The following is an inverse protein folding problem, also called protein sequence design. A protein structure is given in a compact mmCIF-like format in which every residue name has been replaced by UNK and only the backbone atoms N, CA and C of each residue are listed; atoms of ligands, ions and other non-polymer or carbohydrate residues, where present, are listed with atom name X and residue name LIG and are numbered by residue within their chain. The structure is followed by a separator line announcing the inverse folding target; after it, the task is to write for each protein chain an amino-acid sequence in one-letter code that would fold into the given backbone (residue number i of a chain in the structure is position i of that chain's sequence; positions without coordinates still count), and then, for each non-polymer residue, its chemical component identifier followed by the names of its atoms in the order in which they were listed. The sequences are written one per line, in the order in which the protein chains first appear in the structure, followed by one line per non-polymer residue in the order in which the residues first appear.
data_IF_737632915050
#
_entry.id   IF_737632915050
#
_cell.length_a   1.000
_cell.length_b   1.000
_cell.length_c   1.000
_cell.angle_alpha   90.00
_cell.angle_beta   90.00
_cell.angle_gamma   90.00
#
_symmetry.space_group_name_H-M   'P 1'
#
loop_
_entity.id
_entity.type
_entity.pdbx_description
1 polymer ?
#
# COMPACT_ATOMS: atom_id res chain seq x y z
N UNK A 1 -1.96 20.02 -1.48
CA UNK A 1 -1.04 19.11 -1.56
C UNK A 1 -1.88 17.96 -0.52
N UNK A 2 -2.06 16.53 -1.37
CA UNK A 2 -2.59 15.98 -1.09
C UNK A 2 -1.94 14.69 0.42
N UNK A 3 -1.86 14.44 0.83
CA UNK A 3 -1.27 13.43 1.90
C UNK A 3 -2.32 11.94 1.71
N UNK A 4 -1.32 10.81 0.88
CA UNK A 4 -1.67 9.28 0.50
C UNK A 4 -0.38 8.84 0.83
N UNK A 5 -1.49 7.72 1.69
CA UNK A 5 -0.83 6.25 1.91
C UNK A 5 -0.87 5.84 0.80
N UNK A 6 0.28 5.30 0.09
CA UNK A 6 0.77 4.49 -0.71
C UNK A 6 1.30 3.11 -0.49
N UNK A 7 0.26 2.24 -0.57
CA UNK A 7 0.67 0.82 -0.85
C UNK A 7 0.99 -0.07 -1.88
N UNK A 8 2.16 -0.27 -1.85
CA UNK A 8 2.86 -0.75 -3.83
C UNK A 8 2.40 -2.29 -3.81
N UNK A 9 1.94 -3.46 -2.69
CA UNK A 9 1.21 -4.61 -2.71
C UNK A 9 2.29 -5.50 -3.13
N UNK A 10 1.46 -6.57 -3.17
CA UNK A 10 2.17 -8.12 -3.67
C UNK A 10 2.15 -8.40 -4.90
N UNK A 11 3.29 -9.31 -5.50
CA UNK A 11 3.09 -10.13 -6.74
C UNK A 11 3.14 -8.70 -8.23
N UNK A 12 2.49 -8.36 -8.84
CA UNK A 12 2.51 -7.13 -9.88
C UNK A 12 2.13 -6.16 -9.63
N UNK A 13 1.87 -6.08 -7.98
CA UNK A 13 1.11 -4.57 -7.56
C UNK A 13 2.18 -3.96 -7.30
N UNK A 14 3.83 -3.51 -7.41
CA UNK A 14 4.70 -3.07 -7.31
C UNK A 14 4.98 -2.23 -8.62
N UNK A 15 4.89 -3.21 -9.61
CA UNK A 15 5.18 -2.60 -11.13
C UNK A 15 4.46 -1.67 -11.76
N UNK A 16 2.65 -2.47 -11.52
CA UNK A 16 1.38 -1.67 -11.47
C UNK A 16 1.45 -0.22 -10.65
N UNK A 17 1.55 -0.21 -9.62
CA UNK A 17 1.52 1.06 -8.95
C UNK A 17 2.95 2.07 -9.46
N UNK A 18 3.91 1.75 -9.64
CA UNK A 18 4.86 2.83 -10.11
C UNK A 18 4.54 3.50 -11.44
N UNK A 19 3.51 3.07 -12.20
CA UNK A 19 3.17 3.03 -13.43
C UNK A 19 2.02 4.44 -13.17
N UNK A 20 1.21 3.56 -12.44
CA UNK A 20 -0.06 4.59 -11.83
C UNK A 20 0.48 5.65 -10.85
N UNK A 21 1.39 5.47 -10.15
CA UNK A 21 1.96 6.76 -9.55
C UNK A 21 2.60 7.95 -10.46
N UNK A 22 2.86 7.78 -11.34
CA UNK A 22 3.66 8.26 -12.65
C UNK A 22 2.46 8.83 -13.81
N UNK A 23 1.34 8.10 -13.90
CA UNK A 23 0.47 8.78 -14.42
C UNK A 23 -0.51 9.79 -13.58
N UNK A 24 -0.58 9.89 -12.64
CA UNK A 24 -1.13 10.48 -11.34
C UNK A 24 -0.46 12.36 -10.93
N UNK A 25 1.03 11.51 -10.93
CA UNK A 25 1.68 13.08 -11.05
C UNK A 25 1.88 13.85 -12.32
N UNK A 26 1.90 13.02 -13.50
CA UNK A 26 1.78 13.48 -14.79
C UNK A 26 0.58 14.58 -14.93
N UNK A 27 -0.46 14.44 -14.12
CA UNK A 27 -1.77 15.69 -14.20
C UNK A 27 -1.25 16.94 -13.12
N UNK A 28 -0.30 17.09 -12.70
CA UNK A 28 0.49 18.18 -11.80
C UNK A 28 -0.51 18.63 -10.89
N UNK A 29 -1.20 17.41 -9.99
CA UNK A 29 -1.83 17.25 -9.03
C UNK A 29 -0.58 16.92 -8.12
N UNK A 30 -1.13 17.78 -6.96
CA UNK A 30 0.31 18.23 -5.75
C UNK A 30 -0.28 16.90 -4.56
N UNK A 31 0.51 15.38 -4.52
CA UNK A 31 0.22 14.45 -3.58
C UNK A 31 1.55 14.45 -3.15
N UNK A 32 1.42 14.40 -1.72
CA UNK A 32 2.63 13.64 -1.03
C UNK A 32 2.48 12.20 -0.56
N UNK A 33 2.97 11.51 -1.23
CA UNK A 33 3.06 9.64 -1.33
C UNK A 33 3.39 9.07 0.10
N UNK A 34 2.95 8.64 0.56
CA UNK A 34 3.47 8.37 1.94
C UNK A 34 3.66 6.49 2.00
N UNK A 35 4.63 5.76 1.40
CA UNK A 35 4.82 4.89 1.47
C UNK A 35 4.78 3.84 2.80
N UNK A 36 3.95 2.96 2.40
CA UNK A 36 3.32 2.11 3.68
C UNK A 36 3.32 0.00 3.32
N UNK A 37 4.01 -0.53 4.26
CA UNK A 37 3.99 -1.96 3.77
C UNK A 37 2.63 -2.62 4.42
N UNK A 38 1.84 -3.26 3.21
CA UNK A 38 0.88 -4.21 3.68
C UNK A 38 0.85 -5.64 2.60
N UNK A 39 0.47 -6.69 3.31
CA UNK A 39 0.06 -8.02 2.53
C UNK A 39 1.44 -8.73 2.88
N UNK A 40 1.88 -10.13 1.96
CA UNK A 40 2.63 -10.56 2.16
C UNK A 40 4.21 -9.88 2.39
N UNK A 41 4.57 -9.33 1.87
CA UNK A 41 5.79 -8.59 1.35
C UNK A 41 5.66 -7.44 3.08
N UNK A 42 4.92 -7.24 3.53
CA UNK A 42 4.73 -6.84 5.19
C UNK A 42 5.43 -7.87 6.11
N UNK A 43 4.05 -9.03 5.93
CA UNK A 43 4.38 -10.46 6.44
C UNK A 43 5.55 -10.72 7.17
N UNK A 44 6.50 -10.77 5.54
CA UNK A 44 7.64 -11.38 5.63
C UNK A 44 8.67 -10.31 6.26
N UNK A 45 8.34 -9.11 6.20
CA UNK A 45 9.43 -7.97 6.75
C UNK A 45 9.11 -7.65 8.58
N UNK A 46 8.03 -7.54 8.64
CA UNK A 46 7.38 -7.06 9.81
C UNK A 46 6.60 -8.03 10.62
N UNK A 47 6.26 -8.90 10.50
CA UNK A 47 5.41 -10.34 10.94
C UNK A 47 4.30 -9.99 10.97
N UNK A 48 3.65 -9.34 10.58
CA UNK A 48 2.23 -8.30 10.29
C UNK A 48 2.43 -8.37 9.16
N UNK A 49 1.14 -8.72 8.44
CA UNK A 49 0.47 -8.59 7.28
C UNK A 49 -0.46 -7.43 7.19
N UNK A 50 -0.63 -6.35 8.02
CA UNK A 50 -0.76 -5.27 8.01
C UNK A 50 -0.03 -4.71 9.79
N UNK A 51 1.16 -3.88 9.36
CA UNK A 51 1.25 -3.11 10.28
C UNK A 51 0.99 -1.80 11.00
N UNK A 52 0.83 -1.76 12.67
CA UNK A 52 0.06 -0.75 13.05
C UNK A 52 0.50 0.73 12.52
N UNK A 53 1.47 0.57 12.05
CA UNK A 53 2.41 2.06 11.35
C UNK A 53 1.48 2.45 9.87
N UNK A 54 1.11 1.28 9.51
CA UNK A 54 0.44 1.26 8.02
C UNK A 54 -1.04 1.72 8.25
N UNK A 55 -1.47 1.38 9.54
CA UNK A 55 -3.03 1.73 9.84
C UNK A 55 -2.85 3.03 10.50
N UNK A 56 -1.60 3.37 11.02
CA UNK A 56 -1.47 4.95 11.69
C UNK A 56 -1.70 5.96 10.81
N UNK A 57 -0.98 4.87 9.47
CA UNK A 57 -0.78 6.28 7.85
C UNK A 57 -2.00 6.56 7.42
N UNK A 58 -2.71 5.32 7.75
CA UNK A 58 -4.38 5.35 6.62
C UNK A 58 -5.21 6.44 7.80
N UNK A 59 -5.05 5.97 8.88
CA UNK A 59 -5.89 6.93 9.78
C UNK A 59 -5.60 8.70 9.63
N UNK A 60 -4.65 8.47 9.69
CA UNK A 60 -3.54 10.15 9.66
C UNK A 60 -3.95 10.78 8.01
N UNK A 61 -3.93 10.01 7.03
CA UNK A 61 -3.93 10.90 5.71
C UNK A 61 -5.18 10.22 5.48
N UNK A 62 -6.22 9.60 6.16
CA UNK A 62 -7.96 9.78 5.74
C UNK A 62 -7.73 9.12 4.09
N UNK A 63 -6.90 9.08 3.26
CA UNK A 63 -6.50 8.17 1.93
C UNK A 63 -5.68 7.46 1.83
N UNK A 64 -6.11 6.09 0.83
CA UNK A 64 -4.69 5.02 0.70
C UNK A 64 -5.28 4.43 -0.74
N UNK A 65 -3.93 4.42 -1.54
CA UNK A 65 -3.80 4.03 -2.60
C UNK A 65 -3.21 2.66 -2.81
N UNK A 66 -3.63 2.06 -2.92
CA UNK A 66 -3.22 0.28 -2.35
C UNK A 66 -3.40 -0.62 -3.51
N UNK A 67 -2.12 -1.46 -4.14
CA UNK A 67 -2.07 -2.30 -4.70
C UNK A 67 -2.87 -3.28 -4.54
N UNK A 68 -2.48 -4.81 -5.14
CA UNK A 68 -3.30 -5.69 -4.99
C UNK A 68 -2.35 -6.63 -3.71
N UNK A 69 -3.05 -7.13 -2.70
CA UNK A 69 -2.18 -7.79 -1.66
C UNK A 69 -2.96 -9.52 -1.50
N UNK A 70 -1.47 -10.19 -1.67
CA UNK A 70 -1.73 -11.78 -1.87
C UNK A 70 -2.66 -11.91 -0.30
N UNK A 71 -3.63 -13.01 -0.55
CA UNK A 71 -4.30 -13.17 1.09
C UNK A 71 -4.05 -14.77 0.73
N UNK A 72 -3.20 -15.68 1.44
CA UNK A 72 -2.98 -16.91 1.50
C UNK A 72 -3.94 -17.60 1.33
N UNK A 73 -4.29 -18.50 0.36
CA UNK A 73 -5.21 -19.74 0.47
C UNK A 73 -5.50 -21.04 1.52
N UNK A 74 -6.65 -21.01 2.24
CA UNK A 74 -6.74 -22.00 3.44
C UNK A 74 -5.70 -22.51 4.83
N UNK A 75 -4.58 -20.77 4.82
CA UNK A 75 -4.23 -21.23 6.02
C UNK A 75 -3.04 -19.57 5.94
N UNK A 76 -2.95 -18.84 7.05
CA UNK A 76 -2.57 -17.77 7.15
C UNK A 76 -3.60 -16.62 8.14
N UNK A 77 -3.10 -15.10 7.36
CA UNK A 77 -4.08 -14.06 7.92
C UNK A 77 -5.40 -13.85 7.19
N UNK A 78 -6.33 -13.12 7.27
CA UNK A 78 -7.70 -13.31 7.26
C UNK A 78 -7.28 -11.92 6.36
N UNK A 79 -8.09 -11.92 4.82
CA UNK A 79 -8.09 -10.86 3.54
C UNK A 79 -7.96 -9.23 4.36
N UNK A 80 -7.27 -8.72 3.46
CA UNK A 80 -6.63 -7.37 4.30
C UNK A 80 -7.02 -6.45 2.79
#
# INVERSE_FOLDING_TARGET
MHNVTLIKGDGIGPSIMDVAVKIIDATGVNINWEEADAGMAAYEKHGAALPDETLASIDKNRVAFKGPLTTPVGKGFRSI
#
